data_IF_084114391458
#
_entry.id   IF_084114391458
#
_cell.length_a   1.000
_cell.length_b   1.000
_cell.length_c   1.000
_cell.angle_alpha   90.00
_cell.angle_beta   90.00
_cell.angle_gamma   90.00
#
_symmetry.space_group_name_H-M   'P 1'
#
loop_
_entity.id
_entity.type
_entity.pdbx_description
1 polymer ?
#
# COMPACT_ATOMS: atom_id res chain seq x y z
N UNK A 1 1.88 -2.93 24.59
CA UNK A 1 0.95 -4.04 25.18
C UNK A 1 1.74 -3.84 26.80
N UNK A 2 1.03 -4.96 27.59
CA UNK A 2 1.36 -5.52 29.09
C UNK A 2 2.17 -6.76 28.37
N UNK A 3 3.50 -6.86 28.86
CA UNK A 3 4.36 -7.89 28.90
C UNK A 3 5.53 -7.75 27.69
N UNK A 4 5.10 -6.80 26.71
CA UNK A 4 5.76 -6.46 25.75
C UNK A 4 7.59 -6.15 25.31
N UNK A 5 8.29 -6.70 24.70
CA UNK A 5 9.69 -5.29 24.81
C UNK A 5 9.62 -4.23 25.34
N UNK A 6 8.82 -3.40 24.40
CA UNK A 6 8.70 -1.81 24.28
C UNK A 6 8.16 -1.35 26.11
N UNK A 7 7.42 -2.35 26.67
CA UNK A 7 7.29 -2.42 28.04
C UNK A 7 8.48 -2.12 28.86
N UNK A 8 9.66 -3.47 28.88
CA UNK A 8 10.83 -3.82 29.39
C UNK A 8 11.79 -2.19 29.13
N UNK A 9 11.93 -1.91 28.18
CA UNK A 9 12.89 -0.83 27.33
C UNK A 9 11.76 0.52 28.16
N UNK A 10 10.99 0.75 28.34
CA UNK A 10 10.76 1.94 29.54
C UNK A 10 10.78 1.64 30.84
N UNK A 11 10.46 0.52 30.93
CA UNK A 11 10.75 0.41 32.89
C UNK A 11 12.48 0.11 32.69
N UNK A 12 13.24 -0.45 31.77
CA UNK A 12 15.00 -0.08 32.55
C UNK A 12 15.35 1.53 31.82
N UNK A 13 14.87 1.84 30.88
CA UNK A 13 15.14 3.57 30.69
C UNK A 13 14.56 4.28 31.22
N UNK A 14 13.46 3.72 32.78
CA UNK A 14 12.74 4.96 33.85
C UNK A 14 11.97 5.82 32.67
N UNK A 15 10.91 5.37 31.64
CA UNK A 15 10.15 6.53 31.03
C UNK A 15 9.30 7.02 31.97
N UNK A 16 8.78 8.40 31.83
CA UNK A 16 8.32 9.29 32.83
C UNK A 16 6.95 8.66 32.59
N UNK A 17 6.03 8.02 32.08
CA UNK A 17 4.49 7.27 31.48
C UNK A 17 4.38 6.23 30.95
N UNK A 18 3.79 5.44 30.77
CA UNK A 18 3.22 4.27 30.60
C UNK A 18 2.05 4.04 30.12
N UNK A 19 1.53 4.35 28.90
CA UNK A 19 0.02 3.94 28.28
C UNK A 19 0.01 2.79 27.44
N UNK A 20 -0.47 1.61 28.08
CA UNK A 20 -0.60 0.45 27.48
C UNK A 20 -1.92 0.22 26.64
N UNK A 21 -1.27 0.22 25.84
CA UNK A 21 -2.57 -0.42 24.57
C UNK A 21 -3.24 -2.06 25.00
N UNK A 22 -4.30 -1.64 24.06
CA UNK A 22 -5.11 -3.34 24.92
C UNK A 22 -4.70 -4.50 23.64
N UNK A 23 -4.29 -5.37 23.95
CA UNK A 23 -3.89 -6.56 23.22
C UNK A 23 -4.87 -6.78 21.73
N UNK A 24 -5.73 -6.70 21.82
CA UNK A 24 -7.04 -7.15 21.23
C UNK A 24 -7.23 -6.13 19.91
N UNK A 25 -6.60 -5.05 19.83
CA UNK A 25 -6.92 -3.87 18.91
C UNK A 25 -5.29 -4.12 17.79
N UNK A 26 -5.86 -4.50 16.82
CA UNK A 26 -4.48 -4.58 15.63
C UNK A 26 -4.27 -3.06 15.72
N UNK A 27 -3.14 -2.90 14.79
CA UNK A 27 -2.47 -1.64 14.82
C UNK A 27 -3.16 -0.64 13.54
N UNK A 28 -3.86 -1.20 12.58
CA UNK A 28 -4.67 -0.53 11.56
C UNK A 28 -5.91 0.16 12.61
N UNK A 29 -6.37 -0.66 13.52
CA UNK A 29 -7.65 -0.28 14.24
C UNK A 29 -7.60 0.60 15.75
N UNK A 30 -6.27 0.78 15.26
CA UNK A 30 -5.85 1.60 16.69
C UNK A 30 -5.41 3.19 16.89
N UNK A 31 -5.88 3.79 15.74
CA UNK A 31 -5.80 5.21 15.90
C UNK A 31 -6.63 6.44 17.10
N UNK A 32 -8.62 5.52 17.13
CA UNK A 32 -8.88 6.06 18.40
C UNK A 32 -8.67 5.33 20.27
N UNK A 33 -7.89 4.46 20.14
CA UNK A 33 -7.05 3.90 21.03
C UNK A 33 -5.34 5.11 21.33
N UNK A 34 -5.33 4.74 22.63
CA UNK A 34 -3.96 4.86 23.39
C UNK A 34 -2.43 5.18 22.24
N UNK A 35 -2.70 4.30 21.39
CA UNK A 35 -1.49 4.08 20.35
C UNK A 35 -1.80 5.39 19.66
N UNK A 36 -3.11 6.38 18.97
CA UNK A 36 -2.96 7.47 18.70
C UNK A 36 -3.19 8.49 19.56
N UNK A 37 -4.29 8.33 20.88
CA UNK A 37 -4.57 9.48 21.02
C UNK A 37 -3.43 10.42 21.71
N UNK A 38 -2.80 9.13 22.55
CA UNK A 38 -1.41 9.75 23.42
C UNK A 38 -0.14 10.42 22.99
N UNK A 39 0.11 10.16 21.11
CA UNK A 39 0.59 10.56 20.41
C UNK A 39 0.20 12.42 20.05
N UNK A 40 -0.98 12.10 19.63
CA UNK A 40 -2.02 13.16 19.24
C UNK A 40 -1.79 14.32 20.76
N UNK A 41 -2.12 14.18 21.75
CA UNK A 41 -2.09 14.67 22.94
C UNK A 41 -0.51 15.25 22.91
N UNK A 42 0.50 14.38 22.93
CA UNK A 42 1.95 14.86 22.80
C UNK A 42 2.12 15.92 21.88
N UNK A 43 1.34 15.70 21.11
CA UNK A 43 1.99 17.14 20.28
C UNK A 43 0.94 18.06 20.26
N UNK A 44 -0.06 18.45 21.13
CA UNK A 44 -0.90 19.50 21.55
C UNK A 44 -2.30 19.47 20.83
N UNK A 45 -2.99 18.45 20.54
CA UNK A 45 -3.57 18.42 20.06
C UNK A 45 -4.94 18.14 20.98
N UNK A 46 -6.22 18.98 20.40
CA UNK A 46 -7.43 18.55 21.36
C UNK A 46 -8.08 17.20 21.12
N UNK A 47 -7.47 16.39 22.09
CA UNK A 47 -7.93 15.10 22.02
C UNK A 47 -9.27 14.85 22.45
N UNK A 48 -9.45 15.39 23.35
CA UNK A 48 -11.24 15.86 23.81
C UNK A 48 -12.02 15.98 22.54
N UNK A 49 -11.81 16.91 22.10
CA UNK A 49 -12.83 17.51 20.71
C UNK A 49 -12.34 16.21 19.48
N UNK A 50 -11.49 15.93 19.69
CA UNK A 50 -11.74 14.80 18.51
C UNK A 50 -12.16 13.26 18.82
N UNK A 51 -12.29 12.94 20.49
CA UNK A 51 -13.24 12.17 20.47
C UNK A 51 -14.23 12.46 20.60
N UNK A 52 -15.07 13.16 20.88
CA UNK A 52 -16.41 13.79 21.03
C UNK A 52 -16.53 13.24 19.47
N UNK A 53 -16.54 14.28 18.41
CA UNK A 53 -16.70 13.53 17.08
C UNK A 53 -16.45 12.30 16.82
N UNK A 54 -15.57 11.46 17.43
CA UNK A 54 -15.90 10.30 17.13
C UNK A 54 -16.47 9.39 17.74
N UNK A 55 -17.45 9.74 19.00
CA UNK A 55 -18.40 9.39 19.46
C UNK A 55 -19.59 9.54 18.82
N UNK A 56 -19.82 11.13 18.54
CA UNK A 56 -21.00 11.40 17.48
C UNK A 56 -20.88 10.03 16.46
N UNK A 57 -20.27 9.72 15.29
CA UNK A 57 -20.16 8.87 14.54
C UNK A 57 -20.22 7.79 15.09
N UNK A 58 -19.70 6.80 16.32
CA UNK A 58 -20.00 5.95 16.70
C UNK A 58 -21.89 5.85 17.33
N UNK A 59 -22.73 6.71 17.30
CA UNK A 59 -24.00 6.68 17.54
C UNK A 59 -24.45 6.69 16.69
N UNK A 60 -23.86 7.34 15.49
CA UNK A 60 -24.70 7.69 14.13
C UNK A 60 -24.33 5.99 13.61
N UNK A 61 -23.30 5.24 13.95
CA UNK A 61 -23.21 3.81 13.55
C UNK A 61 -23.67 2.55 14.28
N UNK A 62 -24.43 3.09 15.25
CA UNK A 62 -24.98 2.24 16.63
C UNK A 62 -25.91 1.27 15.34
N UNK A 63 -26.24 -0.07 16.38
CA UNK A 63 -26.66 -0.87 15.89
C UNK A 63 -28.22 -0.76 15.90
N UNK A 64 -28.40 -0.03 16.51
CA UNK A 64 -30.51 0.96 16.43
C UNK A 64 -30.36 1.62 15.25
N UNK A 65 -29.65 2.01 14.60
CA UNK A 65 -29.58 2.87 13.72
C UNK A 65 -30.09 2.18 12.23
N UNK A 66 -30.93 2.53 11.83
CA UNK A 66 -31.56 2.34 10.36
C UNK A 66 -30.00 2.13 9.63
N UNK A 67 -30.24 1.10 8.19
CA UNK A 67 -29.08 0.83 7.53
C UNK A 67 -28.88 1.66 6.99
N UNK A 68 -29.99 2.75 6.58
CA UNK A 68 -29.85 3.66 5.38
C UNK A 68 -29.25 5.09 5.80
N UNK A 69 -29.49 5.12 7.10
CA UNK A 69 -29.31 6.28 8.34
C UNK A 69 -27.73 5.89 8.55
N UNK A 70 -27.40 5.01 8.36
CA UNK A 70 -26.30 4.55 9.66
C UNK A 70 -24.81 4.37 8.61
N UNK A 71 -24.26 6.02 8.47
CA UNK A 71 -23.01 6.45 7.88
C UNK A 71 -21.39 5.24 7.74
N UNK A 72 -21.31 4.55 8.48
CA UNK A 72 -20.16 3.48 8.27
C UNK A 72 -20.94 2.08 7.86
N UNK A 73 -22.46 1.46 8.13
CA UNK A 73 -22.64 0.54 7.41
C UNK A 73 -22.75 0.79 6.04
N UNK A 74 -23.68 2.26 5.84
CA UNK A 74 -23.75 2.33 4.17
C UNK A 74 -22.77 2.20 3.40
N UNK A 75 -21.57 3.12 3.79
CA UNK A 75 -19.73 3.63 3.28
C UNK A 75 -19.41 1.39 2.64
N UNK A 76 -19.77 1.04 3.89
CA UNK A 76 -19.45 -0.72 4.23
C UNK A 76 -20.59 -1.25 2.46
N UNK A 77 -20.98 -1.13 3.12
CA UNK A 77 -22.20 -1.86 1.67
C UNK A 77 -21.95 -1.08 0.21
N UNK A 78 -21.43 0.27 0.48
CA UNK A 78 -21.03 0.46 -0.86
C UNK A 78 -19.58 0.33 -1.64
N UNK A 79 -18.73 -0.18 -0.58
CA UNK A 79 -17.55 -0.74 -0.78
C UNK A 79 -17.56 -2.14 -1.19
N UNK A 80 -18.07 -2.86 -0.33
CA UNK A 80 -18.46 -4.28 -0.47
C UNK A 80 -19.12 -4.76 -1.28
N UNK A 81 -19.94 -4.16 -1.91
CA UNK A 81 -21.09 -4.48 -3.31
C UNK A 81 -20.67 -4.50 -4.55
N UNK A 82 -19.84 -3.39 -4.45
CA UNK A 82 -18.45 -2.80 -5.63
C UNK A 82 -18.01 -3.81 -5.74
N UNK A 83 -16.87 -4.77 -4.90
CA UNK A 83 -16.18 -5.80 -5.16
C UNK A 83 -16.60 -6.85 -5.49
N UNK A 84 -17.61 -6.93 -4.76
CA UNK A 84 -18.23 -8.57 -5.32
C UNK A 84 -18.96 -8.46 -7.02
N UNK A 85 -19.19 -6.51 -6.91
CA UNK A 85 -19.12 -6.48 -9.24
C UNK A 85 -18.18 -6.23 -9.96
N UNK A 86 -16.96 -6.36 -9.15
CA UNK A 86 -16.15 -6.54 -10.27
C UNK A 86 -14.74 -4.92 -9.96
N UNK A 87 -16.17 -4.15 -9.25
CA UNK A 87 -15.04 -3.16 -9.11
C UNK A 87 -14.37 -2.73 -7.63
N UNK A 88 -13.39 -3.50 -7.02
CA UNK A 88 -12.68 -4.10 -6.24
C UNK A 88 -11.69 -3.07 -6.08
N UNK A 89 -11.32 -2.08 -7.05
CA UNK A 89 -10.15 -1.03 -6.88
C UNK A 89 -10.90 0.43 -6.67
N UNK A 90 -10.24 0.71 -4.89
CA UNK A 90 -10.37 1.71 -4.20
C UNK A 90 -9.70 2.97 -4.36
N UNK A 91 -9.71 4.33 -5.55
CA UNK A 91 -8.78 4.89 -5.27
C UNK A 91 -9.09 6.00 -3.74
N UNK A 92 -8.26 6.25 -3.38
CA UNK A 92 -8.34 7.38 -2.41
C UNK A 92 -8.14 8.81 -2.34
N UNK A 93 -8.74 9.74 -2.50
CA UNK A 93 -8.78 11.12 -3.32
C UNK A 93 -8.81 11.91 -1.91
N UNK A 94 -8.04 12.70 -1.47
CA UNK A 94 -8.23 13.49 0.21
C UNK A 94 -7.55 14.91 -0.45
N UNK A 95 -8.33 15.64 0.21
CA UNK A 95 -7.88 17.43 0.13
C UNK A 95 -6.90 17.26 0.90
N UNK A 96 -5.59 18.45 0.39
CA UNK A 96 -4.60 18.70 0.51
C UNK A 96 -4.29 18.65 2.07
N UNK A 97 -4.86 19.21 2.97
CA UNK A 97 -5.25 19.52 4.57
C UNK A 97 -5.19 18.44 5.26
N UNK A 98 -5.19 17.25 4.41
CA UNK A 98 -5.57 15.72 5.40
C UNK A 98 -5.19 14.68 4.29
N UNK A 99 -4.20 14.94 3.70
CA UNK A 99 -3.25 13.84 2.53
C UNK A 99 -3.05 12.66 2.86
N UNK A 100 -2.11 12.62 4.33
CA UNK A 100 -2.23 11.74 5.14
C UNK A 100 -3.21 10.54 5.47
N UNK A 101 -3.98 10.86 5.36
CA UNK A 101 -5.48 10.32 5.57
C UNK A 101 -5.12 9.05 4.67
N UNK A 102 -5.53 9.31 3.36
CA UNK A 102 -4.89 8.05 2.13
C UNK A 102 -3.93 6.54 2.96
N UNK A 103 -2.88 6.98 3.14
CA UNK A 103 -1.91 6.03 3.76
C UNK A 103 -2.55 5.06 4.87
N UNK A 104 -3.26 5.99 5.84
CA UNK A 104 -4.35 5.28 6.90
C UNK A 104 -5.12 4.28 6.28
N UNK A 105 -5.99 4.55 5.13
CA UNK A 105 -6.94 4.08 4.80
C UNK A 105 -6.17 2.73 3.83
N UNK A 106 -5.37 3.32 2.95
CA UNK A 106 -4.65 2.04 2.54
C UNK A 106 -4.11 0.74 3.34
N UNK A 107 -3.82 0.82 4.66
CA UNK A 107 -3.32 0.02 5.45
C UNK A 107 -4.64 -0.25 6.06
N UNK A 108 -5.55 0.06 6.22
CA UNK A 108 -7.01 -0.47 6.66
C UNK A 108 -7.85 -1.46 6.04
N UNK A 109 -7.99 -0.67 4.41
CA UNK A 109 -8.38 -1.82 3.61
C UNK A 109 -7.40 -2.86 3.16
N UNK A 110 -6.33 -2.66 2.66
CA UNK A 110 -5.45 -3.87 2.32
C UNK A 110 -5.36 -4.93 3.21
N UNK A 111 -5.37 -4.65 4.45
CA UNK A 111 -4.39 -5.74 5.78
C UNK A 111 -5.79 -6.07 5.99
N UNK A 112 -6.89 -5.40 5.91
CA UNK A 112 -8.32 -6.08 6.67
C UNK A 112 -8.89 -7.26 5.07
N UNK A 113 -9.36 -6.39 4.24
CA UNK A 113 -10.19 -7.31 2.85
C UNK A 113 -9.30 -7.89 2.47
N UNK A 114 -7.60 -8.18 2.06
CA UNK A 114 -6.84 -8.96 1.29
C UNK A 114 -6.26 -10.29 1.67
N UNK A 115 -7.62 -10.82 1.21
CA UNK A 115 -7.28 -12.48 2.32
C UNK A 115 -7.72 -13.35 0.98
N UNK A 116 -7.41 -14.59 1.22
CA UNK A 116 -8.39 -16.06 0.53
C UNK A 116 -8.72 -15.60 -0.73
N UNK A 117 -7.44 -14.75 -1.61
CA UNK A 117 -8.05 -14.64 -3.25
C UNK A 117 -8.92 -13.46 -3.07
N UNK A 118 -9.45 -12.60 -2.74
CA UNK A 118 -10.38 -11.80 -2.07
C UNK A 118 -10.01 -10.09 -1.90
N UNK A 119 -10.38 -9.17 -1.88
CA UNK A 119 -10.06 -8.52 -1.03
C UNK A 119 -10.62 -6.81 -1.88
N UNK A 120 -10.36 -5.74 -1.42
CA UNK A 120 -10.38 -4.53 -2.03
C UNK A 120 -9.12 -3.78 -2.11
N UNK A 121 -8.55 -3.10 -3.27
CA UNK A 121 -7.09 -3.03 -3.62
C UNK A 121 -6.96 -1.79 -3.43
N UNK A 122 -6.52 -0.33 -2.46
CA UNK A 122 -6.80 0.61 -2.13
C UNK A 122 -5.46 0.74 -3.29
N UNK A 123 -5.75 2.20 -3.93
CA UNK A 123 -4.93 3.37 -4.17
C UNK A 123 -4.78 4.91 -4.03
N UNK A 124 -3.68 4.77 -3.23
CA UNK A 124 -3.34 6.06 -2.36
C UNK A 124 -2.22 7.01 -3.56
N UNK A 125 -2.78 8.60 -3.41
CA UNK A 125 -1.77 9.23 -3.99
C UNK A 125 -1.53 9.07 -5.14
N UNK A 126 -2.69 9.10 -5.67
CA UNK A 126 -2.49 8.47 -7.32
C UNK A 126 -3.42 9.97 -8.05
N UNK A 127 -2.46 10.89 -8.77
CA UNK A 127 -3.25 12.37 -9.11
C UNK A 127 -4.33 11.93 -10.43
N UNK A 128 -5.62 12.56 -9.63
CA UNK A 128 -6.56 12.54 -10.96
C UNK A 128 -6.31 12.94 -12.06
N UNK A 129 -6.48 11.58 -12.73
CA UNK A 129 -6.40 11.70 -14.48
C UNK A 129 -7.84 12.23 -15.42
N UNK A 130 -7.76 11.90 -16.64
CA UNK A 130 -8.95 12.05 -17.24
C UNK A 130 -9.67 10.94 -16.88
N UNK A 131 -11.12 11.09 -17.43
CA UNK A 131 -12.30 9.67 -17.23
C UNK A 131 -11.44 8.81 -18.27
N UNK A 132 -10.97 8.66 -18.96
CA UNK A 132 -10.74 7.98 -19.98
C UNK A 132 -9.43 7.14 -19.71
N UNK A 133 -8.74 7.58 -19.07
CA UNK A 133 -7.56 6.52 -18.42
C UNK A 133 -7.97 5.60 -17.56
N UNK A 134 -9.33 5.61 -17.40
CA UNK A 134 -9.97 4.60 -15.75
C UNK A 134 -10.21 3.45 -16.39
N UNK A 135 -10.27 1.99 -15.98
CA UNK A 135 -11.23 0.87 -16.42
C UNK A 135 -12.78 1.06 -15.33
N UNK A 136 -13.78 0.24 -15.80
CA UNK A 136 -14.89 -0.18 -15.10
C UNK A 136 -14.47 -0.67 -13.51
N UNK A 137 -13.49 -0.63 -13.28
CA UNK A 137 -13.24 -1.66 -11.99
C UNK A 137 -12.96 -0.61 -10.81
N UNK A 138 -13.21 0.44 -10.89
CA UNK A 138 -12.92 1.75 -9.74
C UNK A 138 -13.99 1.85 -8.79
N UNK A 139 -13.68 2.67 -7.71
CA UNK A 139 -14.73 3.33 -7.17
C UNK A 139 -13.62 4.19 -6.16
N UNK A 140 -13.85 5.85 -6.35
CA UNK A 140 -13.54 7.02 -6.44
C UNK A 140 -14.42 7.65 -4.90
N UNK A 141 -13.02 7.40 -4.00
CA UNK A 141 -13.56 7.88 -2.30
C UNK A 141 -12.64 9.14 -2.14
N UNK A 142 -13.71 10.32 -2.21
CA UNK A 142 -13.31 11.71 -2.24
C UNK A 142 -13.48 12.06 -0.78
N UNK A 143 -12.65 12.20 0.12
CA UNK A 143 -12.79 12.53 1.63
C UNK A 143 -12.05 14.23 1.54
N UNK A 144 -13.08 15.28 1.78
CA UNK A 144 -12.49 16.48 2.14
C UNK A 144 -12.72 17.39 3.14
N UNK A 145 -12.32 17.97 3.98
CA UNK A 145 -12.51 19.52 4.42
C UNK A 145 -13.52 20.39 4.00
N UNK A 146 -14.24 21.14 4.48
CA UNK A 146 -15.08 22.31 4.02
C UNK A 146 -14.41 23.28 3.38
N UNK A 147 -13.04 23.82 4.17
CA UNK A 147 -12.29 24.78 3.41
C UNK A 147 -11.42 23.67 3.04
N UNK A 148 -10.84 22.76 2.83
CA UNK A 148 -9.54 22.08 2.02
C UNK A 148 -9.70 21.56 0.43
N UNK A 149 -11.06 22.01 0.12
CA UNK A 149 -11.37 22.03 -1.39
C UNK A 149 -10.54 22.45 -2.56
N UNK A 150 -10.16 21.75 -2.71
CA UNK A 150 -8.83 21.91 -4.37
C UNK A 150 -9.96 22.18 -5.65
N UNK A 151 -9.97 23.43 -6.03
CA UNK A 151 -11.07 23.73 -7.38
C UNK A 151 -10.77 22.72 -8.50
N UNK A 152 -9.47 22.28 -8.74
CA UNK A 152 -9.25 21.44 -9.62
C UNK A 152 -9.54 20.25 -9.65
N UNK A 153 -8.96 19.38 -8.79
CA UNK A 153 -8.99 18.95 -8.05
C UNK A 153 -10.52 18.12 -8.23
N UNK A 154 -11.40 18.48 -7.61
CA UNK A 154 -12.84 18.72 -7.68
C UNK A 154 -14.07 18.71 -8.94
N UNK A 155 -13.08 19.39 -9.88
CA UNK A 155 -13.53 19.85 -10.99
C UNK A 155 -13.09 18.49 -11.93
N UNK A 156 -12.21 17.98 -11.59
CA UNK A 156 -11.75 16.33 -12.01
C UNK A 156 -12.14 15.39 -11.63
N UNK A 157 -12.79 15.10 -10.83
CA UNK A 157 -13.83 14.02 -10.13
C UNK A 157 -15.14 14.25 -10.32
N UNK A 158 -15.78 15.80 -10.31
CA UNK A 158 -16.87 16.28 -10.95
C UNK A 158 -17.37 15.42 -12.69
N UNK A 159 -16.05 15.90 -13.77
CA UNK A 159 -16.10 14.84 -14.54
C UNK A 159 -16.30 13.67 -14.84
N UNK A 160 -15.34 12.68 -13.30
CA UNK A 160 -15.33 11.50 -13.45
C UNK A 160 -16.82 11.03 -13.31
N UNK A 161 -17.61 11.79 -12.31
CA UNK A 161 -19.22 11.54 -12.28
C UNK A 161 -19.72 11.45 -13.30
N UNK A 162 -19.47 12.54 -13.61
CA UNK A 162 -20.16 12.70 -15.44
C UNK A 162 -19.87 11.37 -16.59
N UNK A 163 -18.88 10.94 -16.40
CA UNK A 163 -19.22 10.05 -17.52
C UNK A 163 -19.13 8.61 -16.79
N UNK A 164 -19.59 8.90 -15.52
CA UNK A 164 -20.60 7.35 -15.10
C UNK A 164 -19.37 6.44 -14.05
N UNK A 165 -18.54 7.14 -13.81
CA UNK A 165 -17.51 6.69 -12.71
C UNK A 165 -18.41 6.51 -11.51
N UNK A 166 -18.01 5.40 -10.08
CA UNK A 166 -18.69 5.45 -9.21
C UNK A 166 -17.49 6.50 -8.29
N UNK A 167 -18.29 7.61 -7.78
CA UNK A 167 -17.35 8.59 -6.97
C UNK A 167 -18.03 8.74 -5.86
N UNK A 168 -17.32 8.73 -4.28
CA UNK A 168 -18.30 8.76 -2.78
C UNK A 168 -17.94 10.23 -2.71
N UNK A 169 -18.36 10.89 -2.09
CA UNK A 169 -18.18 11.98 -1.60
C UNK A 169 -18.03 11.85 -0.40
N UNK A 170 -17.18 12.83 0.53
CA UNK A 170 -17.45 12.21 1.99
C UNK A 170 -16.78 13.73 2.39
N UNK A 171 -17.73 14.93 3.19
CA UNK A 171 -17.43 16.46 3.41
C UNK A 171 -17.37 16.26 5.05
N UNK A 172 -16.35 16.77 5.48
CA UNK A 172 -15.77 16.87 6.92
C UNK A 172 -15.86 18.45 7.59
N UNK A 173 -16.39 19.27 8.69
CA UNK A 173 -16.50 20.23 8.38
C UNK A 173 -15.54 20.85 8.85
N UNK A 174 -14.58 20.34 9.66
CA UNK A 174 -13.04 20.60 10.00
C UNK A 174 -12.29 19.46 10.65
N UNK A 175 -10.66 19.49 10.58
CA UNK A 175 -10.01 18.80 10.85
C UNK A 175 -10.58 17.62 12.42
N UNK A 176 -11.12 17.86 13.13
CA UNK A 176 -11.68 16.83 14.27
C UNK A 176 -12.00 16.36 13.76
N UNK A 177 -13.14 16.08 12.63
CA UNK A 177 -14.11 15.46 12.18
C UNK A 177 -13.11 13.80 11.74
N UNK A 178 -11.98 14.11 11.43
CA UNK A 178 -10.81 12.61 10.92
C UNK A 178 -11.45 11.94 12.35
N UNK A 179 -11.25 12.71 13.60
CA UNK A 179 -12.07 11.18 14.24
C UNK A 179 -12.94 10.59 14.46
N UNK A 180 -14.45 11.09 13.46
CA UNK A 180 -15.53 10.56 12.96
C UNK A 180 -15.61 9.15 11.98
N UNK A 181 -14.01 10.40 11.17
CA UNK A 181 -13.69 9.38 9.62
C UNK A 181 -13.21 8.20 9.93
N UNK A 182 -12.06 7.98 10.93
CA UNK A 182 -11.30 6.61 11.43
C UNK A 182 -12.73 5.78 11.77
N UNK A 183 -13.54 6.20 12.65
CA UNK A 183 -14.51 5.26 13.18
C UNK A 183 -15.71 4.78 12.00
N UNK A 184 -15.55 5.60 11.29
CA UNK A 184 -16.85 5.55 9.98
C UNK A 184 -16.09 4.15 9.28
N UNK A 185 -14.99 4.28 8.93
CA UNK A 185 -14.02 3.89 8.03
C UNK A 185 -13.62 2.06 8.47
N UNK A 186 -13.34 2.25 9.70
CA UNK A 186 -14.03 1.41 10.61
C UNK A 186 -14.78 -0.24 10.87
N UNK A 187 -15.71 0.91 10.83
CA UNK A 187 -17.21 0.37 10.51
C UNK A 187 -17.19 -0.49 9.07
N UNK A 188 -17.01 0.44 7.99
CA UNK A 188 -17.22 0.01 6.59
C UNK A 188 -16.79 -0.57 6.44
N UNK A 189 -15.24 -0.83 6.61
CA UNK A 189 -14.38 -1.96 6.56
C UNK A 189 -14.36 -3.57 7.17
N UNK A 190 -15.32 -3.20 8.28
CA UNK A 190 -15.87 -4.37 8.90
C UNK A 190 -17.33 -5.17 8.23
N UNK A 191 -18.01 -4.38 7.91
CA UNK A 191 -19.28 -4.05 6.36
C UNK A 191 -18.80 -5.28 5.51
N UNK A 192 -17.95 -4.25 4.58
CA UNK A 192 -17.36 -4.46 3.45
C UNK A 192 -16.57 -6.00 3.67
N UNK A 193 -16.12 -6.49 4.80
CA UNK A 193 -15.48 -7.55 5.08
C UNK A 193 -16.24 -8.59 4.70
N UNK A 194 -17.48 -8.61 5.79
CA UNK A 194 -18.46 -9.37 5.84
C UNK A 194 -19.19 -9.60 4.71
N UNK A 195 -19.73 -8.92 3.65
CA UNK A 195 -19.92 -9.27 2.12
C UNK A 195 -19.11 -9.49 1.37
N UNK A 196 -17.92 -9.15 1.32
CA UNK A 196 -16.84 -10.07 0.23
C UNK A 196 -17.11 -10.96 1.14
N UNK A 197 -17.08 -11.65 2.32
CA UNK A 197 -17.02 -13.26 3.14
C UNK A 197 -15.59 -13.12 3.18
N UNK A 198 -14.66 -12.67 3.96
CA UNK A 198 -13.55 -13.24 4.89
C UNK A 198 -13.67 -12.15 6.06
N UNK A 199 -12.71 -12.57 7.24
CA UNK A 199 -12.38 -11.61 8.40
C UNK A 199 -11.38 -10.71 8.30
N UNK A 200 -12.07 -9.31 8.50
CA UNK A 200 -11.15 -8.41 8.45
C UNK A 200 -10.20 -7.78 9.43
N UNK A 201 -10.47 -8.69 10.51
CA UNK A 201 -10.11 -8.51 11.68
C UNK A 201 -8.14 -9.99 11.70
N UNK A 202 -7.93 -9.94 11.11
CA UNK A 202 -6.84 -10.94 11.40
C UNK A 202 -6.17 -10.52 9.48
N UNK A 203 -4.34 -10.82 9.71
CA UNK A 203 -3.32 -10.26 9.09
C UNK A 203 -3.09 -11.74 8.38
N UNK A 204 -3.12 -13.47 7.52
CA UNK A 204 -2.57 -14.00 7.89
C UNK A 204 -1.11 -14.22 7.00
N UNK A 205 -1.39 -13.68 5.71
CA UNK A 205 0.21 -13.39 5.13
C UNK A 205 1.00 -12.51 5.34
N UNK A 206 0.89 -11.56 6.20
CA UNK A 206 2.71 -10.85 6.79
C UNK A 206 3.11 -11.82 7.37
N UNK A 207 3.24 -12.71 8.03
CA UNK A 207 3.80 -13.58 8.84
C UNK A 207 5.08 -14.05 7.87
N UNK A 208 4.53 -14.97 6.36
CA UNK A 208 5.59 -15.77 6.04
C UNK A 208 6.61 -14.79 5.34
N UNK A 209 6.14 -13.31 5.06
CA UNK A 209 7.40 -12.33 4.79
C UNK A 209 8.39 -12.44 5.97
N UNK A 210 8.02 -12.08 7.16
CA UNK A 210 9.06 -12.00 8.31
C UNK A 210 9.55 -13.21 8.35
N UNK A 211 8.87 -14.40 8.27
CA UNK A 211 9.93 -15.50 8.11
C UNK A 211 10.66 -15.54 7.35
N UNK A 212 10.42 -15.25 5.83
CA UNK A 212 11.45 -15.56 4.69
C UNK A 212 12.33 -14.71 4.87
N UNK A 213 12.26 -13.33 5.89
CA UNK A 213 13.14 -11.50 6.06
C UNK A 213 13.95 -12.66 7.33
N UNK A 214 13.86 -13.28 8.26
CA UNK A 214 14.23 -14.05 9.14
C UNK A 214 15.29 -15.20 8.72
N UNK A 215 14.74 -15.55 8.27
CA UNK A 215 15.96 -16.92 7.40
C UNK A 215 17.25 -15.93 7.05
N UNK A 216 16.97 -14.86 6.09
CA UNK A 216 18.12 -14.04 4.99
C UNK A 216 18.45 -13.73 6.23
N UNK A 217 18.39 -12.79 7.17
CA UNK A 217 18.96 -12.54 8.07
C UNK A 217 19.96 -13.51 8.88
N UNK A 218 19.68 -14.27 9.18
CA UNK A 218 19.98 -15.60 9.87
C UNK A 218 21.43 -16.35 9.30
N UNK A 219 20.95 -16.39 7.76
CA UNK A 219 22.21 -16.51 6.55
C UNK A 219 23.17 -15.61 6.68
N UNK A 220 23.07 -14.65 6.53
CA UNK A 220 23.95 -13.48 6.28
C UNK A 220 25.01 -13.26 8.18
N UNK A 221 24.08 -13.64 9.10
CA UNK A 221 24.98 -13.64 10.72
C UNK A 221 25.52 -14.44 10.69
N UNK A 222 25.61 -16.19 9.92
CA UNK A 222 26.87 -17.31 9.59
C UNK A 222 27.43 -17.32 8.47
N UNK A 223 27.40 -16.42 7.61
CA UNK A 223 28.79 -16.32 6.47
C UNK A 223 28.39 -14.94 5.88
N UNK A 224 28.41 -13.79 7.03
CA UNK A 224 28.97 -12.45 6.44
C UNK A 224 28.22 -12.11 4.87
N UNK A 225 27.46 -12.79 4.75
CA UNK A 225 26.50 -12.11 3.11
C UNK A 225 25.25 -12.67 3.25
N UNK A 226 24.55 -11.87 2.27
CA UNK A 226 23.00 -12.45 1.64
C UNK A 226 23.16 -13.91 1.16
N UNK A 227 22.33 -14.88 1.07
CA UNK A 227 22.44 -15.97 -0.29
C UNK A 227 22.21 -15.39 -1.50
N UNK A 228 23.45 -15.88 -2.68
CA UNK A 228 23.60 -15.14 -3.55
C UNK A 228 22.27 -15.65 -5.08
N UNK A 229 21.92 -14.85 -5.30
CA UNK A 229 20.75 -14.56 -6.71
C UNK A 229 21.34 -14.46 -7.89
N UNK A 230 20.72 -15.18 -8.61
CA UNK A 230 21.15 -15.44 -10.09
C UNK A 230 20.39 -14.11 -11.27
N UNK A 231 20.89 -13.12 -11.12
CA UNK A 231 19.34 -12.16 -12.32
C UNK A 231 19.60 -13.31 -13.54
N UNK A 232 18.32 -12.81 -13.65
CA UNK A 232 17.55 -13.19 -15.22
C UNK A 232 18.38 -12.46 -16.66
N UNK A 233 18.37 -11.14 -16.59
CA UNK A 233 18.84 -9.84 -17.04
C UNK A 233 20.00 -9.55 -16.53
N UNK A 234 21.39 -9.10 -17.28
CA UNK A 234 22.24 -7.97 -17.05
C UNK A 234 22.78 -6.96 -17.92
N UNK A 235 22.18 -5.61 -17.98
CA UNK A 235 21.92 -4.67 -18.73
C UNK A 235 22.19 -3.58 -17.76
N UNK A 236 23.18 -2.60 -18.31
CA UNK A 236 23.23 -1.08 -18.25
C UNK A 236 23.35 -0.59 -16.79
N UNK A 237 23.74 -1.25 -16.33
CA UNK A 237 23.90 -1.19 -14.42
C UNK A 237 22.93 -1.58 -13.96
N UNK A 238 21.45 -2.16 -14.58
CA UNK A 238 20.52 -3.03 -14.07
C UNK A 238 20.85 -4.33 -14.19
N UNK A 239 19.64 -5.03 -13.00
CA UNK A 239 20.34 -6.64 -12.98
C UNK A 239 18.59 -6.96 -13.19
N UNK A 240 18.05 -7.63 -13.80
CA UNK A 240 16.28 -8.47 -13.43
C UNK A 240 16.35 -9.62 -12.70
N UNK A 241 15.46 -10.22 -11.47
CA UNK A 241 15.56 -11.24 -11.06
C UNK A 241 14.03 -11.29 -10.76
N UNK A 242 13.85 -12.76 -11.09
CA UNK A 242 12.79 -13.21 -10.95
C UNK A 242 12.51 -14.88 -10.83
N UNK A 243 11.00 -15.43 -10.32
CA UNK A 243 11.51 -16.82 -10.05
C UNK A 243 11.44 -17.73 -11.16
N UNK A 244 11.72 -19.05 -11.63
CA UNK A 244 12.01 -19.89 -12.82
C UNK A 244 10.34 -19.33 -13.81
N UNK A 245 9.24 -19.88 -13.23
CA UNK A 245 7.99 -19.75 -13.98
C UNK A 245 8.12 -18.42 -14.94
N UNK A 246 8.39 -17.41 -13.65
CA UNK A 246 8.11 -15.95 -14.27
C UNK A 246 9.20 -15.59 -15.21
N UNK A 247 10.27 -16.28 -15.17
CA UNK A 247 11.52 -15.65 -16.14
C UNK A 247 11.08 -17.03 -17.23
N UNK A 248 10.73 -17.76 -17.71
CA UNK A 248 10.00 -18.68 -18.73
C UNK A 248 9.00 -18.13 -19.24
N UNK A 249 7.95 -17.48 -18.70
CA UNK A 249 7.05 -16.73 -19.29
C UNK A 249 7.58 -15.04 -19.68
N UNK A 250 8.32 -14.98 -19.19
CA UNK A 250 8.76 -13.41 -19.99
C UNK A 250 10.00 -13.63 -21.02
N UNK A 251 10.87 -14.63 -20.82
CA UNK A 251 11.87 -14.96 -22.16
C UNK A 251 10.55 -15.41 -23.06
N UNK A 252 9.72 -16.12 -23.26
CA UNK A 252 8.85 -16.66 -24.39
C UNK A 252 8.15 -15.29 -24.67
N UNK A 253 7.36 -14.41 -24.13
CA UNK A 253 6.75 -13.05 -24.47
C UNK A 253 7.86 -12.31 -24.99
N UNK A 254 9.26 -12.18 -24.63
CA UNK A 254 10.22 -11.24 -25.13
C UNK A 254 10.50 -11.51 -26.41
N UNK A 255 10.22 -12.52 -27.04
CA UNK A 255 10.37 -13.26 -28.60
C UNK A 255 12.14 -13.55 -28.79
N UNK A 256 12.71 -13.40 -27.53
CA UNK A 256 14.14 -13.47 -28.06
C UNK A 256 14.87 -12.23 -27.88
N UNK A 257 14.27 -11.21 -27.19
CA UNK A 257 14.80 -9.52 -27.08
C UNK A 257 15.44 -9.92 -25.47
N UNK A 258 16.63 -10.18 -24.95
CA UNK A 258 16.92 -10.66 -23.82
C UNK A 258 17.88 -9.43 -23.14
N UNK A 259 17.67 -7.87 -23.64
CA UNK A 259 17.83 -6.81 -23.44
C UNK A 259 16.59 -6.19 -21.73
N UNK A 260 17.07 -5.64 -21.08
CA UNK A 260 16.28 -4.67 -19.87
C UNK A 260 14.71 -4.48 -20.46
N UNK A 261 14.94 -3.76 -21.66
CA UNK A 261 13.57 -3.24 -22.11
C UNK A 261 12.93 -4.63 -22.83
N UNK A 262 13.21 -5.42 -23.26
CA UNK A 262 12.40 -6.54 -23.44
C UNK A 262 11.48 -7.27 -22.61
N UNK A 263 12.20 -8.00 -21.38
CA UNK A 263 11.63 -8.25 -20.62
C UNK A 263 10.60 -7.22 -19.59
N UNK A 264 10.97 -5.64 -19.82
CA UNK A 264 10.22 -5.16 -19.47
C UNK A 264 8.40 -4.87 -19.94
N UNK A 265 8.75 -4.88 -21.33
CA UNK A 265 7.95 -4.95 -22.11
C UNK A 265 6.85 -6.48 -22.15
N UNK A 266 7.52 -7.41 -21.95
CA UNK A 266 7.10 -8.44 -21.83
C UNK A 266 6.19 -8.66 -20.45
N UNK A 267 7.27 -8.02 -19.31
CA UNK A 267 6.10 -7.43 -17.99
C UNK A 267 5.03 -6.79 -17.77
N UNK A 268 4.96 -5.48 -18.77
CA UNK A 268 4.18 -4.59 -18.65
C UNK A 268 2.88 -5.25 -19.74
N UNK A 269 3.56 -6.36 -20.42
CA UNK A 269 2.50 -7.12 -21.35
C UNK A 269 1.48 -7.72 -20.54
N UNK A 270 1.53 -8.44 -19.79
CA UNK A 270 0.88 -9.12 -18.72
C UNK A 270 0.04 -9.07 -17.80
N UNK A 271 -0.28 -7.18 -18.03
CA UNK A 271 -1.35 -6.85 -17.11
C UNK A 271 -2.49 -6.52 -18.37
N UNK A 272 -3.64 -6.71 -17.99
CA UNK A 272 -5.10 -6.86 -18.24
C UNK A 272 -6.17 -6.23 -17.26
N UNK A 273 -6.87 -6.05 -18.38
CA UNK A 273 -8.62 -5.48 -17.95
C UNK A 273 -8.73 -5.99 -16.63
N UNK A 274 -8.69 -5.49 -15.61
CA UNK A 274 -9.40 -6.12 -14.52
C UNK A 274 -8.02 -5.88 -13.32
N UNK A 275 -6.94 -6.14 -13.84
CA UNK A 275 -5.60 -6.11 -12.65
C UNK A 275 -5.24 -4.87 -12.32
N UNK A 276 -4.35 -4.87 -11.53
CA UNK A 276 -3.38 -3.82 -10.92
C UNK A 276 -2.50 -3.95 -11.06
N UNK A 277 -1.16 -2.85 -11.09
CA UNK A 277 0.21 -2.56 -11.48
C UNK A 277 0.21 -1.87 -9.88
N UNK A 278 1.31 -2.41 -9.39
CA UNK A 278 1.75 -2.26 -8.11
C UNK A 278 3.84 -1.86 -8.24
N UNK A 279 4.36 -0.68 -8.01
CA UNK A 279 5.33 -0.57 -8.08
C UNK A 279 5.98 -0.69 -6.15
N UNK A 280 6.61 -1.94 -6.52
CA UNK A 280 7.20 -1.85 -4.47
C UNK A 280 9.03 -0.92 -4.05
N UNK A 281 9.13 -0.10 -3.71
CA UNK A 281 10.23 0.41 -4.22
C UNK A 281 11.36 0.36 -2.77
N UNK A 282 12.06 -0.33 -2.43
CA UNK A 282 13.11 -0.49 -1.95
C UNK A 282 14.03 0.53 -1.50
N UNK A 283 13.72 1.79 -2.33
CA UNK A 283 14.66 2.65 -2.31
C UNK A 283 14.82 3.91 -1.19
N UNK A 284 15.17 4.79 -1.30
CA UNK A 284 15.02 6.02 -0.28
C UNK A 284 13.33 6.57 -0.28
N UNK A 285 12.80 6.55 0.41
CA UNK A 285 11.77 7.53 -0.15
C UNK A 285 11.71 9.28 0.06
N UNK A 286 12.14 10.36 -0.92
CA UNK A 286 12.17 11.21 -1.23
C UNK A 286 11.13 11.77 -2.05
N UNK A 287 11.28 13.63 -2.50
CA UNK A 287 10.50 14.02 -3.32
C UNK A 287 10.42 13.64 -4.96
N UNK A 288 12.30 13.85 -4.58
CA UNK A 288 12.69 13.14 -6.20
C UNK A 288 12.81 11.72 -6.64
N UNK A 289 12.52 11.20 -5.84
CA UNK A 289 12.48 9.54 -6.56
C UNK A 289 10.80 9.35 -6.34
N UNK A 290 10.10 10.08 -5.71
CA UNK A 290 8.75 9.90 -5.76
C UNK A 290 8.05 10.45 -7.09
N UNK A 291 8.19 11.50 -7.45
CA UNK A 291 7.81 11.88 -8.38
C UNK A 291 8.46 11.17 -9.59
N UNK A 292 9.39 10.64 -9.48
CA UNK A 292 10.08 9.42 -10.86
C UNK A 292 9.16 8.50 -11.16
N UNK A 293 8.61 7.67 -9.76
CA UNK A 293 8.05 6.67 -9.66
C UNK A 293 6.59 6.66 -9.51
N UNK A 294 5.79 8.24 -9.37
CA UNK A 294 4.48 8.91 -9.89
C UNK A 294 4.23 8.70 -11.27
N UNK A 295 5.30 9.23 -11.95
CA UNK A 295 5.16 9.59 -13.24
C UNK A 295 5.42 8.03 -14.26
N UNK A 296 6.32 6.71 -13.63
CA UNK A 296 6.16 5.80 -13.90
C UNK A 296 4.58 5.26 -13.80
N UNK A 297 4.05 5.15 -12.83
CA UNK A 297 2.62 4.34 -12.03
C UNK A 297 1.57 5.47 -13.39
N UNK A 298 1.49 6.65 -13.68
CA UNK A 298 0.71 7.32 -14.68
C UNK A 298 0.76 7.04 -15.70
N UNK A 299 1.86 6.67 -16.10
CA UNK A 299 2.45 6.26 -17.76
C UNK A 299 1.51 4.49 -18.01
N UNK A 300 1.69 3.98 -16.90
CA UNK A 300 1.14 2.57 -16.99
C UNK A 300 -0.41 2.78 -16.90
N UNK A 301 -0.88 3.15 -15.39
CA UNK A 301 -2.12 3.64 -15.91
C UNK A 301 -3.10 4.37 -17.05
N UNK A 302 -2.49 5.06 -17.54
CA UNK A 302 -3.20 6.37 -18.75
C UNK A 302 -2.78 5.08 -20.27
N UNK A 303 -2.14 4.05 -20.43
CA UNK A 303 -1.82 3.52 -21.04
C UNK A 303 -2.64 2.14 -20.84
N UNK A 304 -2.62 1.49 -19.83
CA UNK A 304 -3.64 0.28 -19.59
C UNK A 304 -4.82 0.20 -19.19
N UNK A 305 -5.41 1.18 -18.54
CA UNK A 305 -5.98 1.62 -17.87
C UNK A 305 -6.65 0.73 -16.88
N UNK A 306 -5.79 0.68 -15.89
CA UNK A 306 -5.83 -0.32 -14.86
C UNK A 306 -5.11 0.75 -13.57
N UNK A 307 -5.79 -0.23 -12.20
CA UNK A 307 -5.06 0.62 -10.94
C UNK A 307 -3.63 0.45 -11.10
N UNK A 308 -3.13 1.56 -10.38
CA UNK A 308 -1.99 1.64 -10.31
C UNK A 308 -1.52 1.84 -8.66
N UNK A 309 -0.48 1.07 -7.91
CA UNK A 309 0.41 1.44 -6.71
C UNK A 309 1.20 1.49 -6.52
N UNK A 310 1.56 2.68 -5.76
CA UNK A 310 3.28 2.81 -5.43
C UNK A 310 3.48 2.63 -3.59
N UNK A 311 4.31 1.65 -3.52
CA UNK A 311 4.86 1.93 -1.71
C UNK A 311 6.11 1.99 -1.89
N UNK A 312 6.82 2.42 -0.67
CA UNK A 312 7.85 2.51 -0.66
C UNK A 312 7.92 1.14 0.73
N UNK A 313 9.24 0.65 0.22
CA UNK A 313 10.04 -0.50 0.93
C UNK A 313 11.01 -0.44 2.07
N UNK A 314 10.56 -0.71 3.72
CA UNK A 314 9.82 -1.66 4.06
C UNK A 314 8.31 -1.27 4.40
N UNK A 315 7.68 0.14 4.48
CA UNK A 315 6.66 0.38 5.08
C UNK A 315 5.34 -0.36 4.09
N UNK A 316 5.18 -0.64 3.04
CA UNK A 316 4.11 -1.38 2.42
C UNK A 316 3.66 -2.45 2.98
N UNK A 317 4.95 -3.01 3.59
CA UNK A 317 4.82 -3.99 4.27
C UNK A 317 3.82 -4.92 4.95
N UNK A 318 3.86 -3.58 5.71
CA UNK A 318 2.98 -3.42 6.73
C UNK A 318 1.50 -2.27 6.72
N UNK A 319 1.01 -2.64 5.23
CA UNK A 319 0.20 -1.79 4.34
C UNK A 319 -0.26 -2.51 3.53
N UNK A 320 0.09 -2.65 2.31
CA UNK A 320 -0.64 -3.28 0.84
C UNK A 320 0.00 -4.52 1.13
N UNK A 321 1.06 -5.21 1.91
CA UNK A 321 1.70 -6.50 0.93
C UNK A 321 0.69 -7.69 1.92
N UNK A 322 -0.49 -7.55 2.94
CA UNK A 322 -1.20 -8.52 2.86
C UNK A 322 -1.90 -8.58 1.48
N UNK A 323 -2.64 -7.39 0.72
CA UNK A 323 -3.91 -7.86 -0.18
C UNK A 323 -2.69 -8.32 -1.10
N UNK A 324 -1.38 -8.20 -1.83
CA UNK A 324 -0.69 -8.70 -2.88
C UNK A 324 -0.43 -9.49 -2.22
N UNK A 325 -0.09 -10.40 -1.53
CA UNK A 325 0.00 -11.63 -1.23
C UNK A 325 -1.01 -12.84 -1.27
N UNK A 326 -2.32 -12.34 -0.25
CA UNK A 326 -3.49 -13.05 0.35
C UNK A 326 -4.48 -12.85 -0.31
N UNK A 327 -4.66 -11.42 -1.51
CA UNK A 327 -5.59 -10.86 -2.13
C UNK A 327 -6.00 -11.60 -3.31
N UNK A 328 -6.92 -10.61 -4.32
CA UNK A 328 -7.02 -11.40 -5.85
C UNK A 328 -5.58 -11.36 -6.47
N UNK A 329 -5.58 -12.70 -7.31
CA UNK A 329 -4.16 -12.50 -7.79
C UNK A 329 -4.32 -11.74 -9.81
N UNK A 330 -4.84 -10.34 -9.36
CA UNK A 330 -4.87 -9.27 -10.43
C UNK A 330 -4.03 -8.44 -10.59
N UNK A 331 -2.55 -8.83 -9.29
CA UNK A 331 -1.89 -7.75 -9.31
C UNK A 331 -0.71 -8.29 -10.23
N UNK A 332 0.20 -7.18 -10.78
CA UNK A 332 1.50 -7.55 -11.90
C UNK A 332 2.27 -6.45 -10.85
N UNK A 333 3.33 -6.89 -10.45
CA UNK A 333 4.60 -6.28 -9.41
C UNK A 333 5.63 -6.30 -10.07
N UNK A 334 6.15 -4.63 -9.96
CA UNK A 334 7.17 -4.37 -10.31
C UNK A 334 7.95 -3.64 -9.14
N UNK A 335 9.57 -4.58 -8.71
CA UNK A 335 10.28 -4.09 -7.10
C UNK A 335 11.34 -3.95 -7.39
N UNK A 336 11.02 -2.61 -7.16
CA UNK A 336 12.49 -1.85 -7.32
C UNK A 336 13.66 -1.92 -6.16
N UNK A 337 14.70 -2.09 -6.25
CA UNK A 337 16.04 -1.82 -5.30
C UNK A 337 17.17 -1.74 -5.92
N UNK A 338 18.10 -1.22 -4.75
CA UNK A 338 19.56 -0.58 -5.61
C UNK A 338 20.60 -1.05 -4.19
N UNK A 339 21.73 -0.74 -5.02
CA UNK A 339 22.78 -0.50 -3.90
C UNK A 339 22.62 0.43 -3.19
N UNK A 340 23.34 0.12 -1.55
CA UNK A 340 23.04 1.82 -0.88
C UNK A 340 24.50 2.39 -0.95
N UNK A 341 24.24 3.80 -1.30
CA UNK A 341 25.36 4.65 -1.20
C UNK A 341 26.15 4.51 -0.08
N UNK A 342 25.28 4.66 0.93
CA UNK A 342 25.69 5.01 2.46
C UNK A 342 24.85 3.71 3.31
N UNK A 343 25.66 2.69 3.98
CA UNK A 343 25.19 1.89 4.70
C UNK A 343 25.33 2.21 6.27
N UNK A 344 24.72 1.91 7.42
CA UNK A 344 24.83 1.72 8.39
C UNK A 344 24.63 0.73 9.47
N UNK A 345 25.47 0.30 10.67
CA UNK A 345 25.68 -0.27 10.99
C UNK A 345 24.48 -0.79 12.33
N UNK A 346 23.82 -1.36 12.23
CA UNK A 346 22.96 -1.85 13.46
C UNK A 346 23.09 -1.73 14.98
N UNK A 347 23.52 -1.29 16.06
CA UNK A 347 24.34 -1.52 17.29
C UNK A 347 24.15 -2.64 17.46
N UNK A 348 24.63 -3.67 18.17
CA UNK A 348 24.89 -4.63 18.48
C UNK A 348 24.04 -5.94 17.38
N UNK A 349 24.30 -5.71 16.40
CA UNK A 349 23.87 -6.72 15.28
C UNK A 349 25.37 -7.22 14.57
N UNK A 350 25.20 -8.23 13.33
CA UNK A 350 26.36 -8.07 12.37
C UNK A 350 25.88 -7.98 11.40
N UNK A 351 24.43 -7.39 11.30
CA UNK A 351 24.22 -6.92 10.10
C UNK A 351 24.22 -5.11 9.72
N UNK A 352 23.83 -4.59 8.70
CA UNK A 352 23.86 -2.79 8.46
C UNK A 352 21.90 -3.18 8.64
N UNK A 353 21.41 -2.03 8.41
CA UNK A 353 20.17 -1.98 7.62
C UNK A 353 20.09 -1.64 6.54
N UNK A 354 21.44 -1.82 5.27
CA UNK A 354 20.78 -1.72 4.10
C UNK A 354 20.30 -3.95 4.08
N UNK A 355 21.65 -3.92 4.72
CA UNK A 355 21.10 -5.86 4.47
C UNK A 355 19.72 -6.36 5.28
N UNK A 356 19.62 -5.97 6.53
CA UNK A 356 17.82 -5.61 6.48
C UNK A 356 16.77 -5.21 5.33
N UNK A 357 17.11 -4.06 5.12
CA UNK A 357 16.00 -3.40 3.68
C UNK A 357 15.95 -5.03 2.77
N UNK A 358 17.56 -5.32 2.47
CA UNK A 358 17.43 -6.43 0.96
C UNK A 358 16.76 -7.67 1.55
N UNK A 359 17.12 -7.67 2.76
CA UNK A 359 16.78 -9.27 3.22
C UNK A 359 15.30 -8.86 3.16
N UNK A 360 14.72 -7.56 3.58
CA UNK A 360 12.90 -7.54 3.30
C UNK A 360 12.54 -7.58 2.04
N UNK A 361 13.44 -6.59 1.22
CA UNK A 361 12.80 -7.18 -0.25
C UNK A 361 12.83 -8.13 -1.18
N UNK A 362 13.75 -9.13 -0.64
CA UNK A 362 13.99 -10.49 -0.75
C UNK A 362 13.05 -11.16 -0.12
N UNK A 363 12.58 -11.05 0.80
CA UNK A 363 12.01 -12.12 1.46
C UNK A 363 10.22 -11.45 1.14
N UNK A 364 9.88 -11.04 0.59
CA UNK A 364 8.60 -10.19 0.37
C UNK A 364 8.61 -10.71 -1.10
N UNK A 365 9.48 -10.63 -2.01
CA UNK A 365 9.26 -11.02 -3.34
C UNK A 365 9.50 -12.72 -3.52
N UNK A 366 10.25 -13.34 -2.57
CA UNK A 366 10.12 -14.94 -2.07
C UNK A 366 8.62 -15.14 -2.64
N UNK A 367 7.92 -14.23 -1.46
CA UNK A 367 6.41 -14.82 -0.77
C UNK A 367 5.67 -14.51 -2.38
N UNK A 368 5.88 -13.43 -2.91
CA UNK A 368 5.04 -13.24 -3.85
C UNK A 368 5.34 -14.37 -5.00
N UNK A 369 6.22 -14.93 -5.25
CA UNK A 369 6.89 -15.71 -6.02
C UNK A 369 6.11 -17.45 -5.84
N UNK A 370 6.05 -17.70 -4.32
CA UNK A 370 5.60 -18.43 -3.88
C UNK A 370 4.07 -18.93 -4.10
N UNK A 371 3.38 -17.14 -4.59
CA UNK A 371 1.93 -17.74 -4.80
C UNK A 371 2.03 -16.71 -6.00
N UNK A 372 2.50 -17.75 -6.68
CA UNK A 372 2.11 -17.57 -8.21
C UNK A 372 1.95 -15.67 -8.79
N UNK A 373 2.46 -15.00 -7.97
CA UNK A 373 2.21 -13.70 -8.39
C UNK A 373 3.37 -13.21 -9.66
N UNK A 374 2.64 -12.40 -10.57
CA UNK A 374 3.41 -11.88 -11.79
C UNK A 374 4.22 -11.22 -11.41
N UNK A 375 5.61 -11.18 -10.58
CA UNK A 375 6.63 -10.36 -10.08
C UNK A 375 7.87 -10.27 -10.91
N UNK A 376 8.47 -9.30 -11.11
CA UNK A 376 9.78 -8.80 -11.24
C UNK A 376 10.14 -7.83 -10.34
N UNK A 377 11.94 -8.00 -10.24
CA UNK A 377 12.33 -6.84 -9.71
C UNK A 377 13.55 -6.64 -10.30
N UNK A 378 13.20 -5.11 -10.52
CA UNK A 378 14.67 -4.31 -11.03
C UNK A 378 15.60 -3.93 -9.88
N UNK A 379 17.09 -4.25 -9.95
CA UNK A 379 17.66 -3.99 -9.40
C UNK A 379 18.73 -3.05 -10.19
N UNK A 380 19.07 -1.30 -9.41
CA UNK A 380 19.84 -0.62 -9.88
C UNK A 380 20.79 -0.09 -9.10
N UNK A 381 22.11 -0.38 -9.70
CA UNK A 381 23.73 -0.10 -9.22
C UNK A 381 23.44 0.82 -8.46
N UNK A 382 22.92 2.21 -9.32
CA UNK A 382 23.10 3.85 -9.23
C UNK A 382 21.40 3.87 -9.17
N UNK A 383 20.89 4.56 -7.91
CA UNK A 383 19.21 4.52 -7.61
C UNK A 383 19.35 5.52 -8.96
N UNK A 384 19.86 7.11 -9.05
CA UNK A 384 19.58 8.38 -9.64
C UNK A 384 19.45 7.76 -11.16
N UNK A 385 20.37 7.40 -11.64
CA UNK A 385 20.14 6.94 -13.42
C UNK A 385 19.83 5.64 -13.45
N UNK A 386 19.63 4.48 -12.71
CA UNK A 386 19.04 3.43 -13.14
C UNK A 386 17.37 4.30 -12.86
N UNK A 387 16.57 5.08 -12.00
CA UNK A 387 15.57 5.50 -12.04
C UNK A 387 15.54 6.12 -13.00
N UNK A 388 16.14 7.25 -13.95
CA UNK A 388 16.02 7.33 -15.01
C UNK A 388 15.66 6.95 -16.18
N UNK A 389 16.73 5.82 -16.45
CA UNK A 389 16.43 4.78 -17.12
C UNK A 389 15.46 4.09 -17.02
N UNK A 390 15.03 3.52 -16.07
CA UNK A 390 13.48 3.04 -16.00
C UNK A 390 12.37 3.67 -16.51
N UNK A 391 12.21 4.63 -15.61
CA UNK A 391 10.90 5.65 -16.83
C UNK A 391 10.95 6.02 -17.81
N UNK A 392 12.48 6.36 -18.46
CA UNK A 392 12.60 6.57 -19.82
C UNK A 392 12.06 4.63 -20.67
N UNK A 393 12.49 3.80 -20.58
CA UNK A 393 12.24 2.24 -21.12
C UNK A 393 10.54 2.27 -21.06
N UNK A 394 10.14 2.53 -19.84
CA UNK A 394 8.63 2.26 -19.01
C UNK A 394 7.49 3.13 -20.64
N UNK A 395 7.89 4.20 -20.94
CA UNK A 395 7.55 5.39 -21.34
C UNK A 395 7.71 4.71 -23.24
N UNK A 396 8.66 4.24 -23.09
CA UNK A 396 9.79 3.71 -24.70
C UNK A 396 8.38 2.36 -25.17
N UNK A 397 8.13 1.61 -24.07
CA UNK A 397 7.46 0.30 -24.23
C UNK A 397 6.30 0.24 -24.43
N UNK A 398 5.85 1.38 -23.30
CA UNK A 398 4.39 1.99 -23.87
C UNK A 398 3.86 2.91 -24.98
N UNK A 399 4.63 3.44 -25.09
CA UNK A 399 3.64 4.47 -26.63
C UNK A 399 4.01 3.16 -27.84
#
# INVERSE_FOLDING_TARGET
>A
DPGSKMQQVAEADHFRLVFFGRPSIGGRYSALSNFGMVPAAAMGLDTKKFLDRSQEMARACGPAVAVEENPGAMLGIILGTAARSGRDKVTIITSPDISDLGAWLEQLLAESTGKVGKGIIPVDREEVGAPEVYGDDRVFAYVHTAHGIDVKQDAKLTALEQAGHAVLRISMGDIYDLGAEFFRWEIATAVAGSIIGINAFNQPDVEASKIATRNLTTAYEKTGSLPAETPVVVDGGIKLFTDEKNAAELALAAGGDKSFAGYLKAHLGRIHVGDYFALLAFIQMDDAHQEILQRIRHAVRDKKHVATCLGFGPRFLHSTGQAYKGGPNSGVFLQVTCDDAVDLAVPGQKYTFGVVKAAQARGDFQVLAERGRRALRVHLHDVDAGLATLAAAVQKVLA
#
